data_IF_649518432864
#
_entry.id   IF_649518432864
#
_cell.length_a   1.000
_cell.length_b   1.000
_cell.length_c   1.000
_cell.angle_alpha   90.00
_cell.angle_beta   90.00
_cell.angle_gamma   90.00
#
_symmetry.space_group_name_H-M   'P 1'
#
loop_
_entity.id
_entity.type
_entity.pdbx_description
1 polymer ?
#
# COMPACT_ATOMS: atom_id res chain seq x y z
N UNK A 1 -5.11 -16.53 -11.71
CA UNK A 1 -4.17 -16.01 -12.05
C UNK A 1 -4.07 -14.52 -10.40
N UNK A 2 -3.38 -15.11 -9.51
CA UNK A 2 -3.90 -14.26 -7.67
C UNK A 2 -2.26 -13.66 -8.12
N UNK A 3 -2.90 -12.54 -7.60
CA UNK A 3 -1.34 -12.15 -7.32
C UNK A 3 -1.43 -11.72 -5.59
N UNK A 4 -0.13 -12.04 -5.33
CA UNK A 4 -0.14 -12.22 -3.94
C UNK A 4 0.26 -10.95 -3.02
N UNK A 5 0.76 -9.70 -4.24
CA UNK A 5 1.39 -9.13 -3.07
C UNK A 5 0.43 -7.44 -4.50
N UNK A 6 -0.21 -6.24 -3.88
CA UNK A 6 -0.18 -5.23 -4.84
C UNK A 6 0.44 -3.74 -4.42
N UNK A 7 1.03 -3.44 -4.99
CA UNK A 7 1.97 -2.35 -4.94
C UNK A 7 1.15 -1.22 -5.34
N UNK A 8 0.85 0.10 -4.52
CA UNK A 8 -0.13 0.99 -4.91
C UNK A 8 0.43 1.88 -5.29
N UNK A 9 0.76 2.85 -5.86
CA UNK A 9 1.23 3.76 -5.89
C UNK A 9 0.34 4.98 -5.85
N UNK A 10 0.33 5.92 -5.14
CA UNK A 10 -0.62 7.03 -4.64
C UNK A 10 -0.19 8.16 -5.23
N UNK A 11 -0.27 8.50 -6.57
CA UNK A 11 -0.87 10.29 -6.70
C UNK A 11 -1.76 10.92 -6.65
N UNK A 12 -1.54 12.36 -6.55
CA UNK A 12 -2.86 13.09 -6.94
C UNK A 12 -4.24 12.21 -7.48
N UNK A 13 -4.11 11.77 -8.84
CA UNK A 13 -5.12 10.68 -10.03
C UNK A 13 -4.77 9.89 -9.14
N UNK A 14 -3.98 8.90 -8.42
CA UNK A 14 -4.39 7.75 -7.98
C UNK A 14 -5.71 7.78 -6.56
N UNK A 15 -5.04 9.25 -5.85
CA UNK A 15 -5.86 9.40 -4.90
C UNK A 15 -7.72 9.63 -5.20
N UNK A 16 -7.50 10.08 -6.27
CA UNK A 16 -9.22 10.71 -6.83
C UNK A 16 -9.82 9.59 -7.73
N UNK A 17 -9.14 8.36 -8.09
CA UNK A 17 -9.64 7.15 -9.10
C UNK A 17 -10.74 6.90 -8.26
N UNK A 18 -11.71 6.51 -8.86
CA UNK A 18 -12.74 5.53 -8.32
C UNK A 18 -12.42 4.26 -8.55
N UNK A 19 -11.91 3.91 -9.57
CA UNK A 19 -11.50 2.19 -9.83
C UNK A 19 -10.19 2.35 -9.24
N UNK A 20 -9.27 3.27 -8.59
CA UNK A 20 -8.16 2.44 -7.17
C UNK A 20 -9.04 2.41 -6.26
N UNK A 21 -9.65 3.19 -6.08
CA UNK A 21 -10.74 2.50 -4.85
C UNK A 21 -11.09 1.50 -4.75
N UNK A 22 -11.60 1.23 -5.64
CA UNK A 22 -12.59 -0.05 -5.64
C UNK A 22 -11.32 -1.19 -5.36
N UNK A 23 -10.34 -1.35 -6.36
CA UNK A 23 -9.12 -2.05 -6.23
C UNK A 23 -8.31 -2.24 -4.95
N UNK A 24 -8.31 -1.06 -4.16
CA UNK A 24 -8.25 -1.04 -2.59
C UNK A 24 -8.88 -1.74 -1.66
N UNK A 25 -9.68 -1.42 -1.92
CA UNK A 25 -11.17 -1.96 -0.93
C UNK A 25 -11.21 -3.54 -1.12
N UNK A 26 -11.63 -3.93 -2.87
CA UNK A 26 -10.95 -5.69 -2.64
C UNK A 26 -9.78 -6.36 -2.49
N UNK A 27 -8.89 -5.71 -2.15
CA UNK A 27 -7.68 -6.16 -1.79
C UNK A 27 -7.26 -6.44 0.10
N UNK A 28 -7.92 -5.14 0.49
CA UNK A 28 -8.20 -4.84 2.10
C UNK A 28 -9.30 -6.28 2.13
N UNK A 29 -10.06 -6.50 1.45
CA UNK A 29 -11.37 -7.70 1.94
C UNK A 29 -10.72 -9.24 1.72
N UNK A 30 -9.66 -9.20 0.71
CA UNK A 30 -9.07 -10.06 0.71
C UNK A 30 -8.21 -10.65 2.19
N UNK A 31 -7.63 -9.91 2.67
CA UNK A 31 -6.69 -9.92 3.15
C UNK A 31 -7.83 -9.95 4.97
N UNK A 32 -8.91 -9.35 4.85
CA UNK A 32 -9.65 -9.95 5.68
C UNK A 32 -10.16 -11.11 6.04
N UNK A 33 -10.92 -11.81 4.18
CA UNK A 33 -11.41 -12.85 4.75
C UNK A 33 -9.88 -13.94 5.06
N UNK A 34 -9.06 -13.58 4.71
CA UNK A 34 -7.60 -14.96 4.54
C UNK A 34 -7.38 -14.72 6.03
N UNK A 35 -7.51 -13.67 6.65
CA UNK A 35 -7.48 -13.91 8.42
C UNK A 35 -8.28 -14.57 9.15
N UNK A 36 -9.44 -14.24 8.46
CA UNK A 36 -10.90 -14.93 9.14
C UNK A 36 -11.01 -16.63 9.17
N UNK A 37 -10.23 -17.04 7.81
CA UNK A 37 -10.32 -18.29 7.79
C UNK A 37 -9.17 -19.50 8.14
N UNK A 38 -7.90 -18.66 8.61
CA UNK A 38 -6.57 -19.13 8.45
C UNK A 38 -5.87 -18.89 10.05
N UNK A 39 -6.95 -18.02 11.06
CA UNK A 39 -6.31 -16.98 12.30
C UNK A 39 -5.05 -16.35 11.17
N UNK A 40 -4.31 -16.40 10.89
CA UNK A 40 -3.24 -15.42 10.41
C UNK A 40 -2.94 -13.92 9.63
N UNK A 41 -2.39 -13.14 9.59
CA UNK A 41 -2.16 -11.80 9.09
C UNK A 41 -1.68 -11.84 7.84
N UNK A 42 -2.31 -11.74 6.34
CA UNK A 42 -1.58 -11.77 5.43
C UNK A 42 -1.83 -10.16 5.10
N UNK A 43 -0.29 -9.45 5.06
CA UNK A 43 0.06 -8.36 4.01
C UNK A 43 0.14 -8.44 2.31
N UNK A 44 -1.21 -8.07 2.33
CA UNK A 44 -1.10 -7.79 0.75
C UNK A 44 -0.61 -6.71 0.18
N UNK A 45 -1.09 -5.81 0.51
CA UNK A 45 -1.64 -4.08 0.17
C UNK A 45 -0.22 -3.54 0.80
N UNK A 46 0.62 -2.91 0.04
CA UNK A 46 1.55 -1.95 0.17
C UNK A 46 1.84 -0.27 -0.57
N UNK A 47 1.40 0.16 -0.19
CA UNK A 47 1.19 1.62 -0.37
C UNK A 47 2.23 2.42 -0.54
N UNK A 48 2.74 3.18 -1.30
CA UNK A 48 3.85 4.25 -2.01
C UNK A 48 3.36 5.71 -1.90
N UNK A 49 3.69 6.68 -1.85
CA UNK A 49 3.60 7.70 -1.87
C UNK A 49 4.38 8.51 -2.73
N UNK A 50 4.01 9.54 -3.97
CA UNK A 50 5.01 10.34 -4.73
C UNK A 50 4.64 11.97 -4.35
N UNK A 51 3.50 12.01 -3.96
CA UNK A 51 3.09 13.33 -3.44
C UNK A 51 2.61 13.53 -1.84
N UNK A 52 2.13 14.37 -1.66
CA UNK A 52 1.01 14.83 -0.02
C UNK A 52 -0.33 14.17 -0.56
N UNK A 53 -0.41 14.05 -1.48
CA UNK A 53 -2.44 14.06 -1.26
C UNK A 53 -2.84 13.23 -0.66
N UNK A 54 -2.50 12.13 -0.49
CA UNK A 54 -2.76 11.33 0.60
C UNK A 54 -3.24 12.14 2.33
N UNK A 55 -1.89 12.70 2.30
CA UNK A 55 -2.02 13.25 3.93
C UNK A 55 -3.34 14.27 4.30
N UNK A 56 -3.44 14.84 2.84
CA UNK A 56 -4.32 16.19 2.63
C UNK A 56 -6.09 15.44 2.36
N UNK A 57 -6.42 14.54 1.88
CA UNK A 57 -7.27 13.94 1.66
C UNK A 57 -8.55 13.71 2.14
N UNK A 58 -9.48 13.54 2.22
CA UNK A 58 -10.98 13.31 2.96
C UNK A 58 -11.61 12.43 2.26
N UNK A 59 -10.96 12.01 0.72
CA UNK A 59 -11.65 10.78 0.19
C UNK A 59 -11.68 9.48 1.34
N UNK A 60 -12.73 8.65 1.41
CA UNK A 60 -12.67 7.95 2.66
C UNK A 60 -12.07 6.42 2.63
N UNK A 61 -11.67 6.25 1.38
CA UNK A 61 -10.86 5.07 1.08
C UNK A 61 -9.65 5.13 1.70
N UNK A 62 -9.13 6.10 0.82
CA UNK A 62 -8.08 6.64 1.14
C UNK A 62 -7.49 7.46 2.93
N UNK A 63 -8.54 8.23 3.59
CA UNK A 63 -8.27 8.46 4.55
C UNK A 63 -8.37 7.10 5.72
N UNK A 64 -8.79 6.06 5.34
CA UNK A 64 -9.02 4.86 5.78
C UNK A 64 -7.69 4.56 5.87
N UNK A 65 -7.26 3.91 4.26
CA UNK A 65 -5.81 3.67 4.18
C UNK A 65 -4.76 4.39 5.01
N UNK A 66 -4.43 5.21 4.81
CA UNK A 66 -4.53 6.19 5.79
C UNK A 66 -3.60 6.12 7.03
N UNK A 67 -4.88 5.62 8.08
CA UNK A 67 -4.79 5.42 9.54
C UNK A 67 -4.35 4.05 9.69
N UNK A 68 -4.57 3.17 8.68
CA UNK A 68 -4.53 1.68 8.70
C UNK A 68 -3.43 1.25 8.09
N UNK A 69 -2.71 1.35 7.37
CA UNK A 69 -0.98 1.08 6.65
C UNK A 69 -0.26 2.18 7.19
N UNK A 70 1.24 1.60 6.98
CA UNK A 70 2.50 2.33 7.15
C UNK A 70 2.60 2.81 4.93
N UNK A 71 2.79 3.80 5.20
CA UNK A 71 2.51 4.25 3.32
C UNK A 71 4.27 4.87 3.27
N UNK A 72 4.61 3.82 2.51
CA UNK A 72 5.62 4.48 1.96
C UNK A 72 6.43 5.72 1.05
N UNK A 73 7.35 6.99 1.92
CA UNK A 73 7.34 7.90 1.10
C UNK A 73 8.83 7.80 0.32
N UNK A 74 8.55 8.30 -1.16
CA UNK A 74 8.64 8.54 -2.29
C UNK A 74 9.02 10.01 -3.20
N UNK A 75 8.21 10.75 -2.50
CA UNK A 75 8.48 11.94 -2.60
C UNK A 75 9.37 12.83 -3.21
N UNK A 76 10.43 12.33 -2.73
CA UNK A 76 12.03 12.41 -2.88
C UNK A 76 12.97 11.65 -4.27
N UNK A 77 11.87 11.12 -5.03
CA UNK A 77 12.03 9.92 -6.08
C UNK A 77 13.36 10.26 -6.74
N UNK A 78 13.59 11.70 -7.16
CA UNK A 78 14.54 12.14 -8.05
C UNK A 78 15.80 12.58 -7.66
N UNK A 79 16.29 12.52 -6.17
CA UNK A 79 17.41 12.30 -5.40
C UNK A 79 17.90 10.72 -4.92
N UNK A 80 19.13 10.21 -6.05
CA UNK A 80 19.42 9.14 -6.07
C UNK A 80 19.75 8.58 -4.47
N UNK A 81 20.08 9.24 -3.27
CA UNK A 81 19.95 8.68 -1.92
C UNK A 81 18.86 8.51 -1.30
N UNK A 82 17.41 9.06 -1.31
CA UNK A 82 16.57 9.20 -0.50
C UNK A 82 16.08 8.02 -1.30
N UNK A 83 16.13 7.87 -3.05
CA UNK A 83 15.12 6.99 -3.10
C UNK A 83 15.75 5.95 -3.01
N UNK A 84 17.22 5.26 -3.03
CA UNK A 84 18.10 4.07 -2.32
C UNK A 84 17.37 3.78 -1.24
N UNK A 85 17.12 4.59 -0.61
CA UNK A 85 16.70 4.33 0.95
C UNK A 85 15.13 3.87 1.17
N UNK A 86 14.52 4.44 0.47
CA UNK A 86 12.94 4.25 0.04
C UNK A 86 12.56 2.94 -0.56
N UNK A 87 13.41 2.78 -1.42
CA UNK A 87 13.44 1.57 -2.32
C UNK A 87 13.87 0.32 -1.68
N UNK A 88 15.08 0.80 -0.91
CA UNK A 88 15.69 -0.92 0.32
C UNK A 88 14.47 -1.28 1.10
N UNK A 89 13.31 -0.31 1.44
CA UNK A 89 12.59 -0.30 3.06
C UNK A 89 11.30 -1.34 2.16
N UNK A 90 11.26 -0.31 0.69
CA UNK A 90 10.01 -1.21 0.52
C UNK A 90 10.19 -2.28 0.15
N UNK A 91 11.56 -3.00 -0.59
CA UNK A 91 12.05 -4.67 -1.08
C UNK A 91 11.82 -5.01 -0.18
N UNK A 92 12.53 -4.74 1.34
CA UNK A 92 12.08 -5.30 2.99
C UNK A 92 10.65 -5.65 3.03
N UNK A 93 10.43 -4.93 3.02
CA UNK A 93 8.65 -4.85 2.58
C UNK A 93 8.09 -6.60 2.16
N UNK A 94 8.62 -5.68 0.62
CA UNK A 94 7.61 -6.87 -0.08
C UNK A 94 8.05 -8.22 -0.35
N UNK A 95 9.67 -8.79 0.44
CA UNK A 95 10.48 -9.98 0.65
C UNK A 95 10.53 -10.41 2.00
N UNK A 96 9.41 -10.12 2.91
CA UNK A 96 9.31 -10.36 3.53
C UNK A 96 7.71 -10.78 3.28
N UNK A 97 7.46 -12.62 3.24
CA UNK A 97 6.08 -13.19 3.31
C UNK A 97 5.78 -13.46 4.52
N UNK A 98 4.32 -13.62 4.46
CA UNK A 98 3.23 -14.31 5.19
C UNK A 98 3.93 -15.10 6.09
N UNK A 99 4.44 -16.07 5.48
CA UNK A 99 4.72 -17.31 6.07
C UNK A 99 6.43 -17.34 6.41
N UNK A 100 6.46 -16.12 7.45
CA UNK A 100 7.87 -16.04 8.36
C UNK A 100 7.38 -16.41 9.83
N UNK A 101 8.19 -17.73 9.93
CA UNK A 101 7.82 -18.86 11.38
C UNK A 101 6.56 -18.82 11.66
#
# INVERSE_FOLDING_TARGET
MKYDKLLLILSQDSVESEWVGDEVRAALEKETHFRKDHQQEKTVLFPIKIDATIEHTSIQWAAKLRRARHIGDFQCWKDDNAYQIAFSRLLGDLKTDPEGV
#
